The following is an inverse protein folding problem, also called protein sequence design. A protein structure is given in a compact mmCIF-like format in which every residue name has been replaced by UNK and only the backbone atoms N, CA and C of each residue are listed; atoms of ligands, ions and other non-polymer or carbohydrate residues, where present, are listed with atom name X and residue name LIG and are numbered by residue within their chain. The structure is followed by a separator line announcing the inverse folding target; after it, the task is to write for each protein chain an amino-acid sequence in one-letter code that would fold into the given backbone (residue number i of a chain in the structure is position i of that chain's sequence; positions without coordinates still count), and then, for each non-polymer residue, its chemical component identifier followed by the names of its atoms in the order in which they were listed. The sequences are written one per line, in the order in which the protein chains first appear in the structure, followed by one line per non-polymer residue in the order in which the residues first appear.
data_IF_060544373466
#
_entry.id   IF_060544373466
#
_cell.length_a   1.000
_cell.length_b   1.000
_cell.length_c   1.000
_cell.angle_alpha   90.00
_cell.angle_beta   90.00
_cell.angle_gamma   90.00
#
_symmetry.space_group_name_H-M   'P 1'
#
loop_
_entity.id
_entity.type
_entity.pdbx_description
1 polymer ?
#
# COMPACT_ATOMS: atom_id res chain seq x y z
N UNK A 1 18.03 -20.12 -27.56
CA UNK A 1 16.61 -19.96 -27.04
C UNK A 1 16.12 -18.13 -26.40
N UNK A 2 15.97 -17.70 -26.89
CA UNK A 2 15.64 -16.77 -26.18
C UNK A 2 14.14 -16.36 -25.29
N UNK A 3 14.96 -16.19 -24.26
CA UNK A 3 13.45 -16.03 -23.17
C UNK A 3 12.26 -14.92 -23.50
N UNK A 4 11.50 -15.31 -23.51
CA UNK A 4 9.95 -14.05 -24.10
C UNK A 4 10.11 -12.95 -22.72
N UNK A 5 10.72 -12.06 -22.38
CA UNK A 5 10.41 -11.02 -21.72
C UNK A 5 9.25 -10.74 -21.55
N UNK A 6 8.09 -11.15 -22.36
CA UNK A 6 6.68 -11.36 -22.13
C UNK A 6 6.14 -11.94 -20.72
N UNK A 7 6.70 -13.19 -21.40
CA UNK A 7 5.56 -14.13 -20.32
C UNK A 7 6.44 -13.64 -18.66
N UNK A 8 7.27 -13.22 -18.48
CA UNK A 8 8.08 -13.13 -17.37
C UNK A 8 7.12 -11.99 -16.51
N UNK A 9 7.09 -11.07 -17.35
CA UNK A 9 6.60 -9.97 -17.10
C UNK A 9 5.35 -9.50 -16.48
N UNK A 10 4.56 -10.15 -16.91
CA UNK A 10 2.74 -10.43 -16.99
C UNK A 10 2.45 -11.08 -15.62
N UNK A 11 3.34 -11.64 -14.53
CA UNK A 11 2.88 -12.62 -13.51
C UNK A 11 3.50 -11.25 -12.39
N UNK A 12 4.38 -10.96 -12.66
CA UNK A 12 4.73 -9.62 -12.12
C UNK A 12 4.01 -8.25 -12.23
N UNK A 13 3.40 -8.10 -13.13
CA UNK A 13 2.50 -7.02 -13.61
C UNK A 13 1.32 -7.18 -12.68
N UNK A 14 0.80 -8.25 -12.68
CA UNK A 14 -0.16 -8.89 -11.61
C UNK A 14 -0.31 -8.97 -10.80
N UNK A 15 1.08 -9.42 -9.68
CA UNK A 15 1.36 -9.24 -8.13
C UNK A 15 1.44 -7.82 -7.88
N UNK A 16 1.90 -6.93 -8.31
CA UNK A 16 2.03 -5.68 -8.42
C UNK A 16 0.88 -4.68 -7.82
N UNK A 17 0.08 -5.16 -9.54
CA UNK A 17 -1.86 -4.84 -9.31
C UNK A 17 -2.17 -5.20 -8.25
N UNK A 18 -2.62 -6.38 -7.78
CA UNK A 18 -2.86 -7.08 -6.19
C UNK A 18 -2.85 -6.44 -5.01
N UNK A 19 -1.42 -6.18 -5.38
CA UNK A 19 -0.35 -5.54 -3.65
C UNK A 19 -1.13 -4.32 -3.63
N UNK A 20 -1.00 -3.87 -4.59
CA UNK A 20 -1.46 -2.00 -4.93
C UNK A 20 -2.82 -1.95 -4.90
N UNK A 21 -4.23 -3.11 -4.88
CA UNK A 21 -5.11 -2.64 -4.54
C UNK A 21 -5.18 -2.95 -3.28
N UNK A 22 -4.65 -4.00 -2.57
CA UNK A 22 -5.06 -4.38 -1.09
C UNK A 22 -3.79 -2.77 -0.27
N UNK A 23 -3.32 -2.50 -0.74
CA UNK A 23 -2.36 -1.29 0.20
C UNK A 23 -3.77 -0.11 -0.30
N UNK A 24 -4.63 0.15 -1.21
CA UNK A 24 -5.41 1.50 -1.69
C UNK A 24 -6.60 0.68 -0.23
N UNK A 25 -7.09 -0.53 -0.32
CA UNK A 25 -8.10 -0.93 0.22
C UNK A 25 -7.78 -0.68 2.06
N UNK A 26 -6.39 -0.99 2.50
CA UNK A 26 -6.19 -0.88 3.71
C UNK A 26 -6.34 0.72 4.51
N UNK A 27 -6.03 1.89 3.23
CA UNK A 27 -5.86 2.74 3.19
C UNK A 27 -7.26 3.68 3.45
N UNK A 28 -8.70 2.91 2.85
CA UNK A 28 -9.51 3.53 2.56
C UNK A 28 -10.37 2.69 4.08
N UNK A 29 -10.25 1.95 4.59
CA UNK A 29 -10.46 1.21 5.34
C UNK A 29 -9.68 2.02 6.95
N UNK A 30 -8.72 2.61 6.59
CA UNK A 30 -8.20 3.47 7.83
C UNK A 30 -8.72 4.64 8.16
N UNK A 31 -8.90 5.28 7.17
CA UNK A 31 -10.02 6.24 6.98
C UNK A 31 -11.63 5.88 7.31
N UNK A 32 -12.32 5.04 6.95
CA UNK A 32 -13.59 4.98 7.65
C UNK A 32 -13.98 4.66 9.00
N UNK A 33 -12.35 3.79 9.52
CA UNK A 33 -12.57 3.79 10.54
C UNK A 33 -11.70 5.32 11.70
N UNK A 34 -10.64 6.01 11.13
CA UNK A 34 -10.86 7.29 11.52
C UNK A 34 -12.03 7.92 12.04
N UNK A 35 -12.93 8.25 11.09
CA UNK A 35 -14.00 8.77 10.36
C UNK A 35 -15.28 7.89 12.00
N UNK A 36 -15.17 6.91 12.21
CA UNK A 36 -15.76 6.05 13.23
C UNK A 36 -15.36 6.14 14.54
N UNK A 37 -14.04 7.22 14.66
CA UNK A 37 -13.51 7.16 16.14
C UNK A 37 -12.64 5.84 16.78
N UNK A 38 -12.96 4.92 15.70
CA UNK A 38 -12.44 3.30 16.28
C UNK A 38 -10.81 3.29 16.12
N UNK A 39 -10.26 3.81 16.95
CA UNK A 39 -8.69 3.85 17.47
C UNK A 39 -8.10 2.55 17.49
N UNK A 40 -8.59 1.50 17.97
CA UNK A 40 -8.49 -0.05 18.49
C UNK A 40 -8.41 -0.50 16.89
N UNK A 41 -9.39 -0.83 15.92
CA UNK A 41 -9.01 -1.08 14.77
C UNK A 41 -8.00 -0.44 14.12
N UNK A 42 -8.19 0.67 13.92
CA UNK A 42 -7.08 2.00 13.55
C UNK A 42 -5.28 1.18 13.27
N UNK A 43 -5.28 0.82 14.54
CA UNK A 43 -3.71 0.69 15.43
C UNK A 43 -3.18 -1.32 14.33
N UNK A 44 -4.49 -2.06 14.09
CA UNK A 44 -4.27 -3.13 13.38
C UNK A 44 -4.33 -3.32 11.44
N UNK A 45 -5.04 -2.38 11.13
CA UNK A 45 -5.26 -1.73 9.85
C UNK A 45 -3.93 -1.51 9.78
N UNK A 46 -3.04 0.10 10.63
CA UNK A 46 -1.78 0.47 9.81
C UNK A 46 -0.52 -1.04 10.26
N UNK A 47 -0.40 -1.68 11.16
CA UNK A 47 0.57 -2.97 10.72
C UNK A 47 -0.17 -3.73 9.68
N UNK A 48 -1.26 -3.95 9.61
CA UNK A 48 -1.85 -4.51 8.27
C UNK A 48 -0.73 -3.98 6.67
N UNK A 49 -1.05 -2.68 7.13
CA UNK A 49 -0.37 -1.64 5.81
C UNK A 49 0.62 -1.69 5.89
N UNK A 50 1.45 -1.64 6.76
CA UNK A 50 2.95 -1.93 7.13
C UNK A 50 3.77 -3.19 6.61
N UNK A 51 2.76 -4.02 6.98
CA UNK A 51 3.23 -5.50 6.03
C UNK A 51 3.06 -5.78 4.43
N UNK A 52 2.03 -5.31 4.12
CA UNK A 52 1.49 -5.11 2.75
C UNK A 52 2.98 -4.01 1.72
N UNK A 53 2.76 -3.33 2.44
CA UNK A 53 4.21 -2.08 2.18
C UNK A 53 5.58 -2.79 2.04
N UNK A 54 5.70 -3.50 2.52
CA UNK A 54 7.09 -4.44 3.26
C UNK A 54 7.17 -5.59 1.78
N UNK A 55 5.55 -6.11 1.61
CA UNK A 55 5.50 -7.10 0.69
C UNK A 55 6.21 -7.00 -0.91
N UNK A 56 5.92 -5.66 -1.05
CA UNK A 56 7.05 -4.51 -2.15
C UNK A 56 8.26 -4.54 -1.96
N UNK A 57 9.00 -5.02 -1.17
CA UNK A 57 10.34 -4.66 -1.09
C UNK A 57 11.46 -5.26 -2.35
N UNK A 58 10.65 -6.62 -2.24
CA UNK A 58 11.15 -7.70 -3.43
C UNK A 58 10.99 -7.38 -5.17
N UNK A 59 9.68 -6.34 -5.04
CA UNK A 59 9.53 -6.32 -6.36
C UNK A 59 10.54 -4.33 -7.13
N UNK A 60 10.91 -4.02 -5.81
CA UNK A 60 11.74 -3.06 -6.23
C UNK A 60 13.28 -3.38 -6.28
N UNK A 61 13.59 -4.08 -5.69
CA UNK A 61 14.93 -4.53 -6.55
C UNK A 61 14.52 -5.69 -7.71
N UNK A 62 13.68 -5.76 -7.91
CA UNK A 62 13.52 -6.32 -9.37
C UNK A 62 13.27 -5.75 -10.92
N UNK A 63 13.06 -4.21 -10.32
CA UNK A 63 13.34 -3.68 -11.31
C UNK A 63 12.79 -2.36 -11.58
N UNK A 64 12.68 -1.39 -12.89
CA UNK A 64 12.35 0.21 -12.42
C UNK A 64 10.86 0.51 -12.32
N UNK A 65 10.15 -0.77 -12.64
CA UNK A 65 8.54 -0.71 -12.62
C UNK A 65 8.52 -1.07 -11.13
N UNK A 66 8.78 -2.07 -10.61
CA UNK A 66 8.74 -2.04 -9.21
C UNK A 66 8.91 -0.58 -8.09
N UNK A 67 10.16 -0.32 -8.54
CA UNK A 67 10.37 0.97 -7.70
C UNK A 67 9.27 2.32 -8.23
N UNK A 68 9.00 2.35 -9.19
CA UNK A 68 8.07 3.57 -9.48
C UNK A 68 6.70 3.17 -8.58
N UNK A 69 6.04 1.78 -8.95
CA UNK A 69 5.02 1.22 -8.14
C UNK A 69 4.98 1.63 -6.52
N UNK A 70 6.25 1.19 -6.16
CA UNK A 70 6.65 1.70 -4.48
C UNK A 70 6.80 3.23 -4.09
N UNK A 71 7.50 3.45 -4.80
CA UNK A 71 7.42 5.46 -4.48
C UNK A 71 5.64 5.60 -4.69
N UNK A 72 5.28 5.64 -5.56
CA UNK A 72 3.61 5.69 -5.61
C UNK A 72 2.69 5.75 -4.68
N UNK A 73 2.70 4.20 -3.95
CA UNK A 73 2.26 4.10 -2.97
C UNK A 73 2.88 4.39 -1.56
N UNK A 74 3.79 4.91 -1.69
CA UNK A 74 4.53 5.62 0.03
C UNK A 74 4.14 7.06 -0.20
N UNK A 75 4.06 7.42 -1.27
CA UNK A 75 3.71 9.07 -1.76
C UNK A 75 2.19 8.64 -1.32
N UNK A 76 0.81 7.84 -1.62
CA UNK A 76 -0.03 7.94 -1.53
C UNK A 76 -0.73 7.48 -0.22
N UNK A 77 0.09 6.79 0.72
CA UNK A 77 -0.08 6.30 1.79
C UNK A 77 0.31 7.50 2.93
N UNK A 78 1.68 8.21 2.69
CA UNK A 78 2.23 9.50 3.45
C UNK A 78 0.68 10.58 3.19
N UNK A 79 0.47 10.79 2.38
CA UNK A 79 -0.53 11.35 1.89
C UNK A 79 -2.26 11.32 2.58
N UNK A 80 -2.48 10.19 2.71
CA UNK A 80 -3.63 9.53 3.69
C UNK A 80 -3.34 9.22 4.92
N UNK A 81 -1.87 9.27 5.41
CA UNK A 81 -1.98 9.23 6.85
C UNK A 81 -1.78 10.78 7.47
N UNK A 82 -1.43 11.78 6.83
CA UNK A 82 -1.53 13.23 7.12
C UNK A 82 -2.85 13.87 7.14
N UNK A 83 -3.81 13.30 6.40
CA UNK A 83 -5.38 13.71 6.55
C UNK A 83 -6.02 13.12 7.93
N UNK A 84 -5.56 11.45 8.07
CA UNK A 84 -6.20 10.74 9.14
C UNK A 84 -5.84 11.18 10.78
N UNK A 85 -4.41 11.69 10.55
CA UNK A 85 -4.07 11.90 12.36
C UNK A 85 -4.67 13.20 13.32
N UNK A 86 -4.80 14.26 12.00
CA UNK A 86 -5.68 15.55 12.41
C UNK A 86 -7.15 14.89 12.63
N UNK A 87 -7.53 14.16 11.84
CA UNK A 87 -9.05 13.84 12.28
C UNK A 87 -9.19 13.19 13.74
N UNK A 88 -8.27 11.93 13.70
CA UNK A 88 -8.25 11.46 15.02
C UNK A 88 -8.31 12.48 16.22
N UNK A 89 -7.07 13.40 16.32
CA UNK A 89 -7.07 14.32 17.48
C UNK A 89 -7.90 15.49 17.55
N UNK A 90 -9.09 15.09 16.67
CA UNK A 90 -10.32 16.23 17.15
C UNK A 90 -11.58 14.98 17.79
N UNK A 91 -11.65 13.81 17.49
CA UNK A 91 -12.69 12.44 17.90
C UNK A 91 -12.02 12.52 19.64
N UNK A 92 -11.12 12.28 19.61
CA UNK A 92 -10.56 12.10 21.29
C UNK A 92 -10.06 13.01 21.92
#
# INVERSE_FOLDING_TARGET
MYDDPGARSLPLALELHVLHAEVTMLCELIEARAVAGDAAAIGSLLDQLAQAVRAFGPYCEAGLAGRRHYSTLLRAGRARARSIVPAQRRCC
#
